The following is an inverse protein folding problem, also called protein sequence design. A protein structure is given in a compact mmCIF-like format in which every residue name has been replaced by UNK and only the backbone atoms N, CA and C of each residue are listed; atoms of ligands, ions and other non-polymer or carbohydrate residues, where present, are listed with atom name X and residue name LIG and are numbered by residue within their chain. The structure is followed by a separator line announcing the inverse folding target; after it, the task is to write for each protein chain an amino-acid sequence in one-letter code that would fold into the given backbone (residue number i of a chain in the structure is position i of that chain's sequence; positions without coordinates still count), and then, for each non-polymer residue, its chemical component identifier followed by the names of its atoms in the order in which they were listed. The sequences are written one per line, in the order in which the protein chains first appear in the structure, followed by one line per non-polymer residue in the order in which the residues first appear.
data_IF_338196574208
#
_entry.id   IF_338196574208
#
_cell.length_a   1.000
_cell.length_b   1.000
_cell.length_c   1.000
_cell.angle_alpha   90.00
_cell.angle_beta   90.00
_cell.angle_gamma   90.00
#
_symmetry.space_group_name_H-M   'P 1'
#
loop_
_entity.id
_entity.type
_entity.pdbx_description
1 polymer ?
#
# COMPACT_ATOMS: atom_id res chain seq x y z
N UNK A 1 -90.00 21.36 1.48
CA UNK A 1 -88.83 20.79 2.49
C UNK A 1 -87.63 20.10 1.53
N UNK A 2 -87.22 21.27 0.48
CA UNK A 2 -85.09 21.44 1.13
C UNK A 2 -84.71 20.00 0.89
N UNK A 3 -83.50 20.35 -0.08
CA UNK A 3 -82.68 19.18 -0.65
C UNK A 3 -81.65 19.58 0.39
N UNK A 4 -80.85 18.57 0.99
CA UNK A 4 -79.55 18.49 1.53
C UNK A 4 -78.67 17.18 0.58
N UNK A 5 -78.27 17.44 -0.29
CA UNK A 5 -77.03 16.27 -0.67
C UNK A 5 -75.84 16.98 -0.81
N UNK A 6 -74.78 16.19 -0.06
CA UNK A 6 -73.53 16.26 0.12
C UNK A 6 -72.72 16.02 -0.72
N UNK A 7 -71.78 17.54 -0.84
CA UNK A 7 -71.06 17.34 -2.30
C UNK A 7 -69.84 16.83 -1.90
N UNK A 8 -69.17 15.28 -2.46
CA UNK A 8 -68.37 14.97 -1.91
C UNK A 8 -66.97 15.63 -2.81
N UNK A 9 -66.00 16.38 -2.91
CA UNK A 9 -64.98 17.16 -3.82
C UNK A 9 -64.14 15.61 -3.71
N UNK A 10 -64.14 15.10 -4.67
CA UNK A 10 -62.93 13.94 -4.99
C UNK A 10 -61.21 14.58 -5.71
N UNK A 11 -60.62 15.26 -4.94
CA UNK A 11 -59.51 15.76 -5.05
C UNK A 11 -58.55 14.62 -5.87
N UNK A 12 -58.16 14.45 -6.85
CA UNK A 12 -57.33 13.32 -7.74
C UNK A 12 -55.79 13.97 -7.66
N UNK A 13 -55.11 13.40 -6.28
CA UNK A 13 -53.71 14.10 -6.52
C UNK A 13 -53.00 12.79 -7.73
N UNK A 14 -52.78 13.57 -8.68
CA UNK A 14 -52.13 12.63 -9.67
C UNK A 14 -50.32 12.29 -9.16
N UNK A 15 -49.97 11.93 -8.39
CA UNK A 15 -48.31 11.13 -7.65
C UNK A 15 -47.63 10.89 -9.13
N UNK A 16 -46.99 12.50 -9.66
CA UNK A 16 -45.92 11.92 -10.58
C UNK A 16 -44.53 11.60 -9.46
N UNK A 17 -44.77 9.76 -9.79
CA UNK A 17 -43.47 9.13 -9.43
C UNK A 17 -42.50 9.37 -10.62
N UNK A 18 -41.03 10.39 -10.23
CA UNK A 18 -40.05 10.34 -10.86
C UNK A 18 -39.38 9.20 -10.60
N UNK A 19 -39.48 8.21 -11.32
CA UNK A 19 -39.04 7.12 -11.76
C UNK A 19 -36.98 7.74 -11.94
N UNK A 20 -36.16 7.73 -10.58
CA UNK A 20 -35.12 7.89 -10.73
C UNK A 20 -34.46 6.30 -11.02
N UNK A 21 -33.92 6.13 -12.48
CA UNK A 21 -33.11 4.83 -13.12
C UNK A 21 -32.03 4.69 -11.74
N UNK A 22 -31.70 4.50 -11.33
CA UNK A 22 -30.57 3.83 -9.98
C UNK A 22 -30.01 2.94 -11.43
N UNK A 23 -28.93 3.34 -12.35
CA UNK A 23 -27.78 2.49 -12.81
C UNK A 23 -26.96 1.26 -11.90
N UNK A 24 -27.88 0.50 -11.31
CA UNK A 24 -27.43 -0.70 -10.09
C UNK A 24 -25.84 -1.30 -11.22
N UNK A 25 -24.67 -1.46 -10.54
CA UNK A 25 -23.81 -2.51 -10.93
C UNK A 25 -23.69 -3.68 -11.22
N UNK A 26 -25.25 -3.98 -10.27
CA UNK A 26 -26.32 -5.81 -10.23
C UNK A 26 -25.72 -6.36 -11.41
N UNK A 27 -26.25 -6.24 -12.50
CA UNK A 27 -26.30 -6.35 -13.84
C UNK A 27 -24.98 -6.70 -14.11
N UNK A 28 -23.79 -5.82 -14.09
CA UNK A 28 -22.27 -6.01 -14.85
C UNK A 28 -21.68 -7.27 -13.43
N UNK A 29 -21.97 -6.72 -12.40
CA UNK A 29 -21.42 -7.53 -11.62
C UNK A 29 -21.79 -9.23 -11.58
N UNK A 30 -22.72 -9.34 -11.72
CA UNK A 30 -23.33 -10.99 -12.40
C UNK A 30 -23.35 -11.36 -13.90
N UNK A 31 -22.87 -10.81 -14.66
CA UNK A 31 -22.30 -10.68 -15.83
C UNK A 31 -20.24 -11.06 -15.83
N UNK A 32 -19.85 -10.38 -14.93
CA UNK A 32 -18.34 -10.29 -15.06
C UNK A 32 -18.35 -11.92 -14.05
N UNK A 33 -19.31 -12.31 -13.18
CA UNK A 33 -19.20 -13.24 -12.48
C UNK A 33 -19.24 -14.50 -13.56
N UNK A 34 -20.43 -14.97 -13.82
CA UNK A 34 -20.45 -15.79 -14.71
C UNK A 34 -19.88 -16.01 -15.80
N UNK A 35 -19.16 -14.77 -16.45
CA UNK A 35 -18.50 -14.76 -17.51
C UNK A 35 -16.83 -15.82 -16.90
N UNK A 36 -16.56 -15.02 -15.93
CA UNK A 36 -15.32 -15.60 -15.41
C UNK A 36 -15.26 -17.05 -14.73
N UNK A 37 -16.80 -17.55 -14.14
CA UNK A 37 -16.73 -18.71 -13.75
C UNK A 37 -16.82 -19.46 -15.07
N UNK A 38 -17.72 -19.69 -16.14
CA UNK A 38 -17.11 -20.40 -17.59
C UNK A 38 -15.76 -20.13 -17.83
N UNK A 39 -14.98 -19.50 -17.71
CA UNK A 39 -13.66 -19.69 -18.35
C UNK A 39 -12.90 -20.37 -17.41
N UNK A 40 -13.10 -20.07 -16.33
CA UNK A 40 -12.43 -20.86 -15.19
C UNK A 40 -12.42 -22.27 -15.02
N UNK A 41 -14.11 -22.61 -15.53
CA UNK A 41 -14.35 -24.40 -15.96
C UNK A 41 -13.79 -24.78 -16.84
N UNK A 42 -13.77 -23.79 -18.29
CA UNK A 42 -12.74 -24.26 -19.19
C UNK A 42 -11.32 -24.43 -19.24
N UNK A 43 -10.70 -23.86 -18.16
CA UNK A 43 -9.48 -24.21 -17.76
C UNK A 43 -8.48 -22.83 -17.93
N UNK A 44 -9.31 -21.49 -18.73
CA UNK A 44 -9.13 -20.51 -19.11
C UNK A 44 -8.50 -19.41 -17.92
N UNK A 45 -7.88 -20.05 -17.00
CA UNK A 45 -7.35 -19.09 -15.84
C UNK A 45 -6.78 -18.03 -16.15
N UNK A 46 -6.30 -17.70 -17.07
CA UNK A 46 -5.72 -16.28 -17.24
C UNK A 46 -7.02 -15.40 -17.88
N UNK A 47 -8.09 -15.71 -18.86
CA UNK A 47 -8.91 -15.12 -19.10
C UNK A 47 -9.69 -14.94 -18.11
N UNK A 48 -9.96 -15.71 -16.82
CA UNK A 48 -11.07 -15.97 -15.74
C UNK A 48 -10.07 -14.70 -14.89
N UNK A 49 -9.03 -14.42 -14.56
CA UNK A 49 -8.47 -13.72 -13.76
C UNK A 49 -8.76 -12.45 -14.49
N UNK A 50 -8.54 -12.09 -15.46
CA UNK A 50 -8.96 -10.70 -16.39
C UNK A 50 -10.37 -10.09 -15.75
N UNK A 51 -11.38 -10.93 -15.83
CA UNK A 51 -12.47 -10.64 -15.70
C UNK A 51 -12.66 -10.89 -13.72
N UNK A 52 -12.58 -11.06 -13.58
CA UNK A 52 -12.15 -10.94 -12.21
C UNK A 52 -11.78 -9.95 -11.46
N UNK A 53 -10.40 -9.42 -11.93
CA UNK A 53 -9.94 -8.27 -11.90
C UNK A 53 -10.80 -7.01 -12.57
N UNK A 54 -11.76 -7.27 -13.38
CA UNK A 54 -12.23 -5.67 -13.53
C UNK A 54 -13.66 -5.64 -12.94
N UNK A 55 -14.05 -6.54 -12.15
CA UNK A 55 -15.03 -6.92 -11.11
C UNK A 55 -15.13 -6.33 -10.23
N UNK A 56 -13.34 -6.68 -9.27
CA UNK A 56 -12.65 -5.91 -8.38
C UNK A 56 -12.52 -4.51 -8.71
N UNK A 57 -12.82 -3.78 -9.42
CA UNK A 57 -12.37 -2.84 -10.08
C UNK A 57 -13.98 -1.90 -9.74
N UNK A 58 -14.77 -2.48 -9.65
CA UNK A 58 -16.15 -2.19 -9.54
C UNK A 58 -16.48 -1.01 -8.46
N UNK A 59 -17.06 -0.25 -7.78
CA UNK A 59 -17.21 0.52 -6.91
C UNK A 59 -18.85 0.04 -6.19
N UNK A 60 -18.56 -1.44 -5.79
CA UNK A 60 -19.72 -1.88 -5.48
C UNK A 60 -19.30 -3.32 -4.71
N UNK A 61 -20.55 -3.63 -4.10
CA UNK A 61 -20.55 -4.93 -3.53
C UNK A 61 -20.19 -6.09 -4.15
N UNK A 62 -19.18 -6.88 -3.78
CA UNK A 62 -18.86 -7.93 -4.70
C UNK A 62 -20.03 -9.42 -3.79
N UNK A 63 -20.14 -10.33 -4.78
CA UNK A 63 -20.62 -11.80 -4.45
C UNK A 63 -19.40 -12.00 -3.50
N UNK A 64 -19.95 -12.69 -2.54
CA UNK A 64 -19.19 -13.34 -1.42
C UNK A 64 -18.45 -14.87 -2.18
N UNK A 65 -19.03 -15.85 -2.94
CA UNK A 65 -18.47 -16.79 -4.05
C UNK A 65 -17.50 -15.91 -5.05
N UNK A 66 -17.89 -15.59 -5.52
CA UNK A 66 -16.60 -14.62 -6.13
C UNK A 66 -15.30 -14.71 -5.63
N UNK A 67 -14.66 -14.58 -4.05
CA UNK A 67 -13.89 -14.88 -3.47
C UNK A 67 -12.88 -15.79 -3.14
N UNK A 68 -13.76 -17.02 -3.32
CA UNK A 68 -13.94 -18.80 -3.46
C UNK A 68 -13.30 -19.10 -5.11
N UNK A 69 -14.28 -18.31 -6.23
CA UNK A 69 -14.18 -19.13 -7.40
C UNK A 69 -12.83 -18.03 -7.94
N UNK A 70 -12.29 -16.83 -7.69
CA UNK A 70 -11.59 -16.25 -7.66
C UNK A 70 -9.93 -16.95 -7.09
N UNK A 71 -9.91 -16.98 -5.82
CA UNK A 71 -9.03 -18.09 -5.05
C UNK A 71 -8.62 -19.29 -6.09
N UNK A 72 -9.61 -19.47 -6.38
CA UNK A 72 -9.38 -21.19 -6.93
C UNK A 72 -8.63 -20.77 -8.54
N UNK A 73 -9.18 -19.74 -9.27
CA UNK A 73 -8.56 -19.23 -10.27
C UNK A 73 -7.15 -18.63 -10.21
N UNK A 74 -6.63 -18.53 -9.08
CA UNK A 74 -5.54 -17.64 -8.65
C UNK A 74 -4.29 -18.63 -8.42
N UNK A 75 -5.17 -19.82 -7.52
CA UNK A 75 -4.11 -21.08 -7.69
C UNK A 75 -3.72 -21.36 -8.37
N UNK A 76 -4.64 -22.05 -9.90
CA UNK A 76 -4.18 -22.45 -10.97
C UNK A 76 -2.96 -21.78 -11.95
N UNK A 77 -3.20 -19.97 -11.51
CA UNK A 77 -2.14 -19.63 -11.63
C UNK A 77 -1.04 -19.59 -10.78
N UNK A 78 -0.62 -20.44 -9.92
CA UNK A 78 0.57 -19.92 -9.33
C UNK A 78 0.48 -18.51 -8.10
N UNK A 79 -0.39 -18.03 -8.19
CA UNK A 79 -0.80 -16.96 -7.54
C UNK A 79 -1.32 -17.21 -6.09
N UNK A 80 -0.68 -18.36 -5.23
CA UNK A 80 -0.81 -18.90 -4.12
C UNK A 80 -1.17 -18.02 -3.42
N UNK A 81 -0.23 -16.84 -3.15
CA UNK A 81 -0.36 -16.43 -1.87
C UNK A 81 -1.62 -15.27 -1.71
N UNK A 82 -1.70 -14.75 -2.71
CA UNK A 82 -3.03 -13.83 -3.27
C UNK A 82 -4.89 -15.02 -3.51
N UNK A 83 -4.05 -15.88 -3.68
CA UNK A 83 -5.23 -17.34 -3.87
C UNK A 83 -5.36 -17.64 -1.75
N UNK A 84 -4.48 -17.75 -1.57
CA UNK A 84 -4.76 -17.76 0.15
C UNK A 84 -5.41 -16.58 0.74
N UNK A 85 -4.90 -15.28 0.53
CA UNK A 85 -5.59 -14.04 1.03
C UNK A 85 -7.36 -14.33 0.69
N UNK A 86 -7.98 -14.44 -0.36
CA UNK A 86 -9.34 -14.93 -1.20
C UNK A 86 -10.17 -15.54 -0.66
N UNK A 87 -9.11 -17.17 -0.59
CA UNK A 87 -9.73 -18.26 0.31
C UNK A 87 -9.88 -17.94 1.69
N UNK A 88 -9.07 -17.13 2.82
CA UNK A 88 -9.33 -16.99 4.20
C UNK A 88 -11.03 -15.77 3.76
N UNK A 89 -10.73 -15.02 2.89
CA UNK A 89 -11.73 -14.04 2.51
C UNK A 89 -13.46 -14.83 2.81
N UNK A 90 -13.69 -15.92 1.89
CA UNK A 90 -14.03 -16.16 1.79
C UNK A 90 -15.04 -17.02 2.71
N UNK A 91 -13.74 -17.94 3.31
CA UNK A 91 -14.61 -18.74 4.38
C UNK A 91 -14.68 -17.98 5.44
N UNK A 92 -14.24 -16.59 6.09
CA UNK A 92 -14.35 -15.37 6.89
C UNK A 92 -15.95 -14.99 6.79
N UNK A 93 -16.63 -14.78 5.70
CA UNK A 93 -17.54 -14.16 5.35
C UNK A 93 -19.11 -15.37 5.44
N UNK A 94 -18.47 -16.63 5.11
CA UNK A 94 -19.31 -17.60 4.78
C UNK A 94 -19.22 -18.53 5.85
N UNK A 95 -18.59 -19.01 6.39
CA UNK A 95 -18.19 -19.67 7.36
C UNK A 95 -18.98 -21.18 6.84
N UNK A 96 -19.09 -22.29 7.40
CA UNK A 96 -19.79 -23.27 7.08
C UNK A 96 -20.96 -23.52 6.14
N UNK A 97 -21.54 -21.90 5.89
CA UNK A 97 -22.51 -22.07 5.10
C UNK A 97 -22.64 -21.89 3.54
N UNK A 98 -21.20 -21.76 3.30
CA UNK A 98 -20.81 -21.03 2.22
C UNK A 98 -21.14 -22.37 1.13
N UNK A 99 -21.89 -21.69 0.04
CA UNK A 99 -21.96 -22.65 -1.11
C UNK A 99 -20.62 -23.68 -1.71
N UNK A 100 -18.99 -23.33 -1.34
CA UNK A 100 -18.19 -23.48 -1.57
C UNK A 100 -17.69 -24.14 -0.78
N UNK A 101 -17.90 -24.33 0.62
CA UNK A 101 -17.34 -24.71 1.72
C UNK A 101 -16.17 -25.74 1.71
N UNK A 102 -16.89 -26.94 1.39
CA UNK A 102 -16.00 -28.65 0.96
C UNK A 102 -14.92 -28.24 -0.21
N UNK A 103 -15.64 -27.69 -1.13
CA UNK A 103 -13.91 -26.93 -2.27
C UNK A 103 -13.24 -26.04 -1.35
N UNK A 104 -13.78 -25.41 -0.66
CA UNK A 104 -12.29 -24.28 0.11
C UNK A 104 -11.68 -24.90 0.64
N UNK A 105 -12.12 -25.77 2.27
CA UNK A 105 -11.02 -26.67 2.55
C UNK A 105 -10.05 -27.49 1.60
N UNK A 106 -10.41 -28.13 0.41
CA UNK A 106 -9.79 -28.68 -0.79
C UNK A 106 -8.86 -28.09 -0.85
N UNK A 107 -8.83 -27.12 -1.33
CA UNK A 107 -8.16 -25.95 -1.92
C UNK A 107 -6.80 -25.17 -0.68
N UNK A 108 -7.68 -25.13 0.69
CA UNK A 108 -6.41 -24.92 1.31
C UNK A 108 -5.71 -25.71 1.67
N UNK A 109 -5.99 -26.96 1.81
CA UNK A 109 -4.88 -28.15 1.33
C UNK A 109 -3.76 -28.01 0.61
N UNK A 110 -4.12 -27.87 -0.24
CA UNK A 110 -3.17 -27.78 -1.22
C UNK A 110 -2.44 -26.54 -1.78
N UNK A 111 -2.99 -25.11 -1.01
CA UNK A 111 -2.34 -23.89 -0.84
C UNK A 111 -1.24 -24.33 0.40
N UNK A 112 -1.56 -24.81 1.26
CA UNK A 112 -1.01 -25.02 2.29
C UNK A 112 0.31 -25.98 1.79
N UNK A 113 0.19 -26.91 0.93
CA UNK A 113 1.66 -27.81 -0.02
C UNK A 113 2.46 -26.64 -0.61
N UNK A 114 1.33 -26.07 -1.33
CA UNK A 114 2.46 -24.59 -2.39
C UNK A 114 2.75 -23.79 -1.65
N UNK A 115 2.21 -23.31 -0.31
CA UNK A 115 3.27 -22.27 0.65
C UNK A 115 4.29 -22.93 0.99
N UNK A 116 3.95 -23.99 1.35
CA UNK A 116 5.50 -24.73 1.88
C UNK A 116 6.85 -24.59 1.45
N UNK A 117 6.84 -24.77 -0.34
CA UNK A 117 7.46 -24.40 -1.45
C UNK A 117 8.17 -23.03 -1.44
N UNK A 118 7.10 -21.67 -1.42
CA UNK A 118 7.28 -20.89 -1.08
C UNK A 118 8.33 -20.53 0.17
N UNK A 119 8.12 -21.04 1.54
CA UNK A 119 8.46 -20.64 2.60
C UNK A 119 9.81 -20.98 2.80
N UNK A 120 10.08 -22.17 2.20
CA UNK A 120 11.31 -22.94 1.94
C UNK A 120 12.27 -22.70 0.75
N UNK A 121 11.60 -21.76 0.09
CA UNK A 121 12.50 -20.87 -1.05
C UNK A 121 13.21 -20.07 -0.42
N UNK A 122 14.85 -20.16 -0.01
CA UNK A 122 15.99 -18.82 0.22
C UNK A 122 15.39 -18.09 -0.63
N UNK A 123 15.06 -18.18 -2.41
CA UNK A 123 15.28 -16.83 -3.07
C UNK A 123 13.60 -16.26 -3.27
N UNK A 124 12.65 -16.48 -2.63
CA UNK A 124 11.60 -15.88 -2.54
C UNK A 124 10.90 -15.30 -1.58
N UNK A 125 10.08 -13.93 -2.19
CA UNK A 125 9.75 -13.20 -1.03
C UNK A 125 8.55 -14.58 -0.21
N UNK A 126 7.34 -14.38 1.20
CA UNK A 126 6.64 -14.47 1.75
C UNK A 126 5.77 -14.42 0.46
N UNK A 127 5.52 -13.78 -0.36
CA UNK A 127 4.21 -14.06 -1.29
C UNK A 127 4.32 -15.11 -2.49
N UNK A 128 5.72 -15.44 -2.89
CA UNK A 128 5.84 -16.51 -3.53
C UNK A 128 6.66 -15.82 -5.27
N UNK A 129 7.35 -14.72 -4.99
CA UNK A 129 7.60 -13.90 -6.02
C UNK A 129 9.18 -13.99 -6.03
N UNK A 130 9.83 -14.79 -6.65
CA UNK A 130 11.16 -14.94 -7.09
C UNK A 130 12.10 -13.46 -6.36
N UNK A 131 13.16 -13.33 -5.64
CA UNK A 131 13.88 -12.13 -5.49
C UNK A 131 15.52 -12.46 -6.18
N UNK A 132 15.51 -11.10 -7.03
CA UNK A 132 16.60 -10.78 -7.59
C UNK A 132 17.85 -10.07 -6.64
N UNK A 133 18.74 -9.83 -7.00
CA UNK A 133 19.56 -8.92 -6.31
C UNK A 133 19.48 -7.41 -6.35
N UNK A 134 19.73 -6.70 -5.50
CA UNK A 134 19.48 -5.01 -6.06
C UNK A 134 20.25 -4.46 -6.47
N UNK A 135 20.54 -4.28 -7.74
CA UNK A 135 22.13 -3.28 -8.40
C UNK A 135 21.96 -2.48 -7.86
N UNK A 136 21.29 -1.48 -7.66
CA UNK A 136 21.21 0.22 -7.51
C UNK A 136 22.03 0.06 -5.76
N UNK A 137 21.77 -0.72 -5.07
CA UNK A 137 22.63 -0.78 -4.01
C UNK A 137 23.20 -1.89 -3.61
N UNK A 138 23.66 -2.79 -4.79
CA UNK A 138 25.29 -3.73 -4.75
C UNK A 138 24.14 -4.60 -3.44
N UNK A 139 23.50 -4.78 -2.99
CA UNK A 139 22.66 -5.96 -1.88
C UNK A 139 23.23 -5.14 -1.07
N UNK A 140 23.41 -4.15 -0.22
CA UNK A 140 23.77 -3.38 0.89
C UNK A 140 22.08 -3.01 1.08
N UNK A 141 21.11 -2.67 0.87
CA UNK A 141 19.90 -2.33 1.37
C UNK A 141 19.83 -0.92 1.57
N UNK A 142 20.58 -0.46 1.52
CA UNK A 142 21.12 1.14 2.21
C UNK A 142 21.38 1.87 0.84
N UNK A 143 21.55 3.02 1.33
CA UNK A 143 22.38 4.16 -0.01
C UNK A 143 22.79 5.05 1.03
N UNK A 144 23.84 5.00 1.02
CA UNK A 144 25.32 6.73 1.59
C UNK A 144 23.90 7.67 1.07
N UNK A 145 24.09 9.04 1.34
CA UNK A 145 24.09 10.42 0.88
C UNK A 145 25.03 10.81 1.44
N UNK A 146 25.40 12.12 0.88
CA UNK A 146 26.30 13.17 1.13
C UNK A 146 25.12 14.04 2.28
N UNK A 147 25.42 14.24 3.57
CA UNK A 147 24.99 14.84 4.60
C UNK A 147 24.72 16.01 4.07
N UNK A 148 23.21 16.55 3.90
CA UNK A 148 22.79 17.69 3.45
C UNK A 148 23.23 18.85 4.07
N UNK A 149 23.43 18.58 5.77
CA UNK A 149 23.89 20.23 6.66
C UNK A 149 24.85 20.26 6.55
N UNK A 150 26.05 19.54 6.31
CA UNK A 150 27.31 19.41 6.42
C UNK A 150 28.29 19.97 5.04
N UNK A 151 26.98 19.00 3.91
CA UNK A 151 28.03 18.62 2.49
C UNK A 151 29.17 18.05 2.35
N UNK A 152 28.63 17.09 3.49
CA UNK A 152 29.94 15.86 3.46
C UNK A 152 31.76 16.44 4.29
N UNK A 153 31.40 17.45 4.75
CA UNK A 153 32.22 17.97 5.73
C UNK A 153 32.35 17.80 7.07
N UNK A 154 31.39 17.13 7.49
CA UNK A 154 31.42 16.40 8.64
C UNK A 154 31.30 17.43 10.02
N UNK A 155 31.46 18.70 9.69
CA UNK A 155 31.62 19.73 10.34
C UNK A 155 30.58 21.05 10.28
N UNK A 156 29.94 21.88 10.94
CA UNK A 156 29.39 23.47 10.37
C UNK A 156 29.87 23.95 11.45
N UNK A 157 29.94 25.52 10.75
CA UNK A 157 30.50 26.53 11.36
C UNK A 157 29.37 27.18 12.52
N UNK A 158 30.36 27.71 14.03
CA UNK A 158 30.15 28.03 14.77
C UNK A 158 28.86 29.09 14.25
N UNK A 159 27.58 29.45 14.91
CA UNK A 159 26.94 30.72 14.53
C UNK A 159 27.31 31.51 15.88
N UNK A 160 27.62 31.37 16.49
CA UNK A 160 28.63 32.56 17.58
C UNK A 160 29.33 32.90 17.08
N UNK A 161 30.27 32.97 16.50
CA UNK A 161 31.69 33.67 16.32
C UNK A 161 32.05 33.59 14.48
N UNK A 162 30.98 32.75 13.84
CA UNK A 162 30.97 32.65 12.34
C UNK A 162 32.22 31.97 11.74
N UNK A 163 32.69 30.96 12.48
CA UNK A 163 33.60 30.49 12.35
C UNK A 163 35.32 30.80 12.75
N UNK A 164 35.18 32.10 12.91
CA UNK A 164 36.25 32.76 13.52
C UNK A 164 37.06 32.04 14.85
N UNK A 165 36.02 31.36 15.85
CA UNK A 165 36.65 30.82 16.76
C UNK A 165 37.19 32.40 17.97
N UNK A 166 36.63 33.06 17.41
CA UNK A 166 36.49 34.36 18.28
C UNK A 166 35.50 35.28 18.33
N UNK A 167 35.00 35.94 19.35
CA UNK A 167 34.06 37.00 19.56
C UNK A 167 34.69 38.86 19.14
N UNK A 168 34.87 39.47 18.59
CA UNK A 168 35.16 40.75 18.25
C UNK A 168 34.04 41.90 18.54
N UNK A 169 34.33 42.80 20.04
CA UNK A 169 34.17 44.37 20.10
C UNK A 169 34.38 44.98 20.28
N UNK A 170 34.01 46.46 20.22
CA UNK A 170 34.77 47.31 20.79
C UNK A 170 34.39 47.83 22.15
N UNK A 171 35.36 48.07 22.94
CA UNK A 171 35.23 48.95 23.91
C UNK A 171 34.92 50.06 23.87
N UNK A 172 35.08 50.72 25.20
CA UNK A 172 34.44 52.06 25.47
C UNK A 172 35.28 53.65 24.73
N UNK A 173 36.66 53.39 24.31
CA UNK A 173 37.54 53.52 23.69
C UNK A 173 37.89 53.47 22.07
N UNK A 174 36.77 52.72 21.57
CA UNK A 174 36.76 52.76 20.18
C UNK A 174 37.66 51.46 19.18
N UNK A 175 38.37 50.72 20.62
CA UNK A 175 39.52 49.53 20.30
C UNK A 175 38.72 48.15 20.06
N UNK A 176 39.20 47.28 18.86
CA UNK A 176 38.97 46.52 19.24
C UNK A 176 39.24 45.16 20.29
N UNK A 177 38.63 44.70 20.47
CA UNK A 177 38.86 43.66 21.61
C UNK A 177 38.47 42.07 21.22
N UNK A 178 38.78 41.08 21.70
CA UNK A 178 39.59 39.60 21.48
C UNK A 178 38.70 38.76 22.02
N UNK A 179 37.73 38.08 22.36
CA UNK A 179 37.75 37.02 23.58
C UNK A 179 37.23 35.84 22.79
N UNK A 180 37.40 34.52 23.28
CA UNK A 180 37.43 33.12 22.96
C UNK A 180 35.99 32.61 23.13
N UNK A 181 35.15 32.48 21.45
CA UNK A 181 34.09 32.05 21.40
C UNK A 181 33.89 30.83 22.46
N UNK A 182 33.54 31.20 23.85
CA UNK A 182 32.59 29.88 24.48
C UNK A 182 31.74 28.36 23.83
N UNK A 183 31.04 29.33 22.96
CA UNK A 183 30.38 28.49 22.23
C UNK A 183 30.98 27.09 21.00
N UNK A 184 32.16 27.27 20.94
CA UNK A 184 33.11 26.35 20.34
C UNK A 184 34.49 26.34 21.21
N UNK A 185 34.82 26.77 21.69
CA UNK A 185 35.88 26.35 22.78
C UNK A 185 37.13 27.12 21.86
N UNK A 186 36.64 28.17 21.03
CA UNK A 186 38.12 29.00 20.43
C UNK A 186 38.16 28.08 18.85
N UNK A 187 37.38 27.10 18.83
CA UNK A 187 37.79 26.09 17.72
C UNK A 187 37.21 26.50 15.99
N UNK A 188 35.97 27.57 16.36
CA UNK A 188 35.16 27.99 15.01
C UNK A 188 33.90 26.94 14.55
N UNK A 189 34.59 25.99 14.51
CA UNK A 189 33.52 24.69 14.10
C UNK A 189 32.40 23.49 15.45
N UNK A 190 31.63 22.96 14.78
CA UNK A 190 30.95 22.05 15.56
C UNK A 190 30.65 20.75 14.48
N UNK A 191 31.47 19.99 15.37
CA UNK A 191 30.71 18.48 14.45
C UNK A 191 29.00 18.52 14.12
N UNK A 192 28.89 17.96 12.83
CA UNK A 192 27.83 18.22 12.28
C UNK A 192 27.00 16.99 13.40
N UNK A 193 25.48 17.34 14.46
CA UNK A 193 24.91 16.84 14.50
C UNK A 193 23.95 15.88 13.72
N UNK A 194 23.59 16.18 12.52
CA UNK A 194 22.72 15.54 11.86
C UNK A 194 23.67 14.25 11.57
N UNK A 195 24.80 13.81 11.08
CA UNK A 195 25.55 13.12 10.46
C UNK A 195 27.00 12.58 12.14
N UNK A 196 26.91 13.30 12.98
CA UNK A 196 27.95 13.01 13.92
C UNK A 196 29.11 12.90 13.23
N UNK A 197 29.44 13.80 12.04
CA UNK A 197 30.77 13.77 11.53
C UNK A 197 30.80 12.58 10.61
N UNK A 198 29.94 11.99 10.65
CA UNK A 198 30.06 10.71 9.56
C UNK A 198 30.38 11.26 8.10
N UNK A 199 29.43 12.19 7.96
CA UNK A 199 29.83 12.91 6.58
C UNK A 199 28.50 12.30 5.61
N UNK A 200 28.09 11.34 5.82
CA UNK A 200 26.98 10.96 5.05
C UNK A 200 25.76 10.54 5.79
N UNK A 201 24.39 10.09 5.39
CA UNK A 201 23.28 9.65 5.76
C UNK A 201 23.26 8.31 5.18
N UNK A 202 22.86 7.43 5.92
CA UNK A 202 22.71 6.28 5.76
C UNK A 202 21.12 6.32 5.29
N UNK A 203 19.89 5.80 4.33
CA UNK A 203 18.55 5.74 3.81
C UNK A 203 18.89 4.44 3.19
N UNK A 204 16.87 3.64 3.31
CA UNK A 204 16.82 2.83 2.60
C UNK A 204 17.21 2.54 1.32
N UNK A 205 17.46 1.89 0.49
CA UNK A 205 17.61 2.05 -1.06
C UNK A 205 16.01 2.09 -1.13
N UNK A 206 16.06 3.18 -2.19
CA UNK A 206 14.72 3.53 -2.80
C UNK A 206 14.08 2.28 -3.90
N UNK A 207 14.86 1.60 -4.86
CA UNK A 207 14.47 0.40 -5.47
C UNK A 207 14.15 -0.79 -4.30
N UNK A 208 14.77 -0.97 -3.26
CA UNK A 208 14.75 -2.74 -2.49
C UNK A 208 14.18 -1.88 -1.36
N UNK A 209 13.92 -0.59 -0.81
CA UNK A 209 13.05 -0.48 0.22
C UNK A 209 13.62 -0.72 1.39
N UNK A 210 15.10 -1.70 1.50
CA UNK A 210 16.17 -2.20 2.21
C UNK A 210 15.90 -3.77 2.28
N UNK A 211 15.10 -4.10 1.51
CA UNK A 211 15.04 -5.77 1.52
C UNK A 211 16.27 -6.22 0.50
N UNK A 212 16.84 -5.48 0.90
CA UNK A 212 18.70 -6.10 -0.11
C UNK A 212 18.33 -6.68 -1.86
N UNK A 213 17.24 -7.10 -1.58
CA UNK A 213 16.36 -7.72 -3.20
C UNK A 213 15.24 -7.34 -3.85
N UNK A 214 15.15 -7.19 -4.68
CA UNK A 214 13.46 -6.65 -5.56
C UNK A 214 13.03 -8.54 -5.92
N UNK A 215 11.35 -7.80 -5.86
CA UNK A 215 10.80 -8.85 -6.37
C UNK A 215 10.64 -9.35 -7.99
N UNK A 216 10.55 -10.26 -8.47
CA UNK A 216 10.47 -10.51 -10.23
C UNK A 216 9.08 -10.86 -10.61
#
# INVERSE_FOLDING_TARGET
MVRALPVFLFSFLLSITCLQAQTSSEPLVNQYLEQAKNLMYEGKYQDANVVFRKMLALNTTLPEDMSYLFAETLYHLGQHKNSQNFLTKYLTLTGRAGSYYEPALELQELLDVAMRAVTNCRFCNGAGFRLVDCTTCNQEGTLDKTCPNCQGHGRTQCQKCYGEGVLVSLNKLGTRQYATCDNCDGKGIHTCRVCVGTKVISSPCPTCLGSLKLRS
#
